data_IF_915379524156
#
_entry.id   IF_915379524156
#
_cell.length_a   1.000
_cell.length_b   1.000
_cell.length_c   1.000
_cell.angle_alpha   90.00
_cell.angle_beta   90.00
_cell.angle_gamma   90.00
#
_symmetry.space_group_name_H-M   'P 1'
#
loop_
_entity.id
_entity.type
_entity.pdbx_description
1 polymer ?
#
# COMPACT_ATOMS: atom_id res chain seq x y z
N UNK A 1 -18.48 -16.73 14.89
CA UNK A 1 -18.19 -16.97 13.53
C UNK A 1 -17.12 -15.58 14.29
N UNK A 2 -16.56 -15.66 13.61
CA UNK A 2 -15.81 -14.71 13.50
C UNK A 2 -15.56 -14.49 12.35
N UNK A 3 -15.69 -13.44 11.99
CA UNK A 3 -15.50 -13.39 11.12
C UNK A 3 -14.25 -12.80 10.92
N UNK A 4 -14.14 -12.83 9.73
CA UNK A 4 -13.05 -12.89 9.07
C UNK A 4 -12.84 -11.17 8.98
N UNK A 5 -11.33 -11.09 8.98
CA UNK A 5 -11.30 -9.93 9.06
C UNK A 5 -10.65 -9.79 7.41
N UNK A 6 -11.33 -9.73 6.42
CA UNK A 6 -11.10 -9.73 5.08
C UNK A 6 -10.87 -8.17 5.12
N UNK A 7 -12.40 -7.18 5.88
CA UNK A 7 -11.75 -5.72 6.01
C UNK A 7 -10.65 -4.99 6.53
N UNK A 8 -10.30 -5.96 7.67
CA UNK A 8 -9.05 -5.81 8.49
C UNK A 8 -7.81 -5.81 7.39
N UNK A 9 -7.68 -7.14 6.51
CA UNK A 9 -6.70 -7.54 5.92
C UNK A 9 -6.42 -6.31 4.59
N UNK A 10 -7.59 -5.88 4.23
CA UNK A 10 -7.13 -4.52 3.61
C UNK A 10 -7.18 -3.32 4.33
N UNK A 11 -7.39 -3.04 5.08
CA UNK A 11 -7.10 -2.13 6.03
C UNK A 11 -5.63 -1.75 6.42
N UNK A 12 -5.12 -3.11 6.47
CA UNK A 12 -3.40 -3.30 7.16
C UNK A 12 -2.34 -2.70 5.78
N UNK A 13 -3.14 -3.42 4.40
CA UNK A 13 -2.53 -3.03 3.27
C UNK A 13 -2.58 -1.21 2.98
N UNK A 14 -3.85 -1.26 3.12
CA UNK A 14 -3.94 0.66 2.76
C UNK A 14 -3.10 1.58 3.98
N UNK A 15 -3.09 1.08 5.31
CA UNK A 15 -2.00 1.68 5.80
C UNK A 15 -0.38 1.19 5.59
N UNK A 16 -0.15 -0.12 5.24
CA UNK A 16 1.54 -0.04 4.23
C UNK A 16 1.89 0.40 3.45
N UNK A 17 0.75 0.72 2.23
CA UNK A 17 0.70 1.16 1.48
C UNK A 17 0.66 3.19 1.66
N UNK A 18 0.26 3.61 2.99
CA UNK A 18 0.74 4.74 3.18
C UNK A 18 2.22 5.19 3.52
N UNK A 19 2.59 3.83 4.36
CA UNK A 19 3.53 4.01 4.88
C UNK A 19 4.67 4.09 3.66
N UNK A 20 4.67 3.12 2.73
CA UNK A 20 5.94 3.34 1.93
C UNK A 20 5.31 4.84 0.82
N UNK A 21 4.19 5.00 1.14
CA UNK A 21 4.19 6.29 0.38
C UNK A 21 5.08 7.67 1.05
N UNK A 22 5.07 7.00 2.29
CA UNK A 22 5.43 8.51 2.51
C UNK A 22 7.44 8.61 2.78
N UNK A 23 7.32 7.38 2.48
CA UNK A 23 8.87 6.52 2.51
C UNK A 23 9.18 7.56 0.99
N UNK A 24 8.29 7.05 -0.14
CA UNK A 24 8.36 7.44 -1.21
C UNK A 24 9.00 8.90 -1.87
N UNK A 25 7.84 9.87 -0.94
CA UNK A 25 8.45 11.38 -1.04
C UNK A 25 9.79 11.40 -0.15
N UNK A 26 10.10 10.93 0.72
CA UNK A 26 11.36 11.19 1.12
C UNK A 26 11.95 10.91 0.24
N UNK A 27 12.04 9.84 -0.52
CA UNK A 27 12.95 9.44 -1.27
C UNK A 27 13.36 9.92 -2.71
N UNK A 28 12.09 11.33 -3.03
CA UNK A 28 11.78 12.13 -4.22
C UNK A 28 12.90 12.83 -3.64
N UNK A 29 12.33 13.88 -1.99
CA UNK A 29 13.05 14.75 -1.79
C UNK A 29 14.92 14.53 -2.03
N UNK A 30 14.61 13.32 -1.29
CA UNK A 30 16.47 13.34 -1.19
C UNK A 30 17.09 13.29 -2.93
N UNK A 31 16.08 12.75 -3.73
CA UNK A 31 16.63 12.81 -5.10
C UNK A 31 16.83 11.57 -5.67
N UNK A 32 16.51 10.59 -4.99
CA UNK A 32 16.21 9.36 -5.56
C UNK A 32 15.35 8.87 -5.86
N UNK A 33 15.21 8.97 -7.66
CA UNK A 33 14.26 9.07 -8.44
C UNK A 33 14.14 7.61 -8.46
N UNK A 34 15.05 6.23 -8.34
CA UNK A 34 14.61 4.74 -8.33
C UNK A 34 14.25 4.13 -7.54
N UNK A 35 14.76 4.59 -6.32
CA UNK A 35 14.08 4.10 -4.95
C UNK A 35 12.40 4.88 -4.95
N UNK A 36 12.37 5.72 -5.37
CA UNK A 36 10.90 6.71 -5.56
C UNK A 36 9.45 5.55 -6.07
N UNK A 37 10.61 5.42 -7.46
CA UNK A 37 9.61 4.90 -8.30
C UNK A 37 9.70 2.71 -7.57
N UNK A 38 10.40 2.43 -7.27
CA UNK A 38 10.34 1.88 -6.55
C UNK A 38 9.17 1.09 -5.29
N UNK A 39 9.38 2.36 -4.68
CA UNK A 39 8.31 2.30 -3.86
C UNK A 39 6.79 2.64 -3.81
N UNK A 40 6.78 3.35 -5.02
CA UNK A 40 5.31 3.96 -5.78
C UNK A 40 4.68 2.39 -6.15
N UNK A 41 5.37 1.38 -6.87
CA UNK A 41 5.00 0.43 -7.32
C UNK A 41 4.67 -0.48 -6.59
N UNK A 42 5.45 -0.82 -5.50
CA UNK A 42 4.73 -1.34 -4.38
C UNK A 42 3.66 -0.67 -3.72
N UNK A 43 3.02 0.98 -3.58
CA UNK A 43 2.06 0.92 -3.28
C UNK A 43 0.96 1.10 -3.81
N UNK A 44 1.44 0.59 -5.69
CA UNK A 44 0.49 0.44 -6.08
C UNK A 44 0.01 -1.12 -6.01
N UNK A 45 0.83 -1.94 -6.06
CA UNK A 45 0.22 -3.50 -5.77
C UNK A 45 -0.19 -3.60 -4.52
N UNK A 46 -0.26 -2.67 -3.33
CA UNK A 46 -0.97 -3.01 -1.96
C UNK A 46 -2.32 -2.37 -2.83
N UNK A 47 -2.14 -0.70 -2.42
CA UNK A 47 -3.61 -0.76 -3.07
C UNK A 47 -4.56 -1.61 -4.12
N UNK A 48 -4.01 -1.97 -4.92
CA UNK A 48 -4.92 -3.20 -5.77
C UNK A 48 -5.24 -4.28 -4.79
N UNK A 49 -4.49 -4.78 -4.55
CA UNK A 49 -4.70 -5.74 -3.88
C UNK A 49 -5.53 -5.36 -2.05
N UNK A 50 -5.71 -4.65 -2.30
CA UNK A 50 -6.53 -4.16 -0.95
C UNK A 50 -8.45 -3.57 -1.77
N UNK A 51 -7.91 -3.10 -3.18
CA UNK A 51 -9.44 -3.34 -3.74
C UNK A 51 -9.63 -4.58 -4.11
N UNK A 52 -8.80 -5.76 -4.30
CA UNK A 52 -9.37 -6.71 -4.79
C UNK A 52 -10.15 -7.58 -3.76
N UNK A 53 -9.44 -7.86 -2.53
CA UNK A 53 -10.34 -7.86 -0.97
C UNK A 53 -11.74 -6.86 -0.73
N UNK A 54 -11.42 -6.31 -1.21
CA UNK A 54 -12.83 -5.56 -0.92
C UNK A 54 -14.04 -5.53 -1.70
N UNK A 55 -13.53 -5.76 -3.30
CA UNK A 55 -14.41 -5.98 -4.22
C UNK A 55 -14.82 -7.52 -4.06
N UNK A 56 -14.34 -8.90 -3.24
CA UNK A 56 -14.69 -9.75 -3.17
C UNK A 56 -15.78 -9.74 -1.91
N UNK A 57 -16.05 -9.13 -1.41
CA UNK A 57 -17.23 -8.69 -0.29
C UNK A 57 -18.69 -8.48 -1.35
#
# INVERSE_FOLDING_TARGET
MLMIPEDISAIDLLNKASDLFEQAQNALTDGNLGKYQDLIIQVEELVNKALEILNQQ
#
